data_IF_177310746917
#
_entry.id   IF_177310746917
#
_cell.length_a   1.000
_cell.length_b   1.000
_cell.length_c   1.000
_cell.angle_alpha   90.00
_cell.angle_beta   90.00
_cell.angle_gamma   90.00
#
_symmetry.space_group_name_H-M   'P 1'
#
loop_
_entity.id
_entity.type
_entity.pdbx_description
1 polymer ?
#
# COMPACT_ATOMS: atom_id res chain seq x y z
N UNK A 1 40.53 19.30 -12.47
CA UNK A 1 39.81 18.81 -12.62
C UNK A 1 38.68 19.79 -12.70
N UNK A 2 37.74 19.63 -13.73
CA UNK A 2 36.94 20.70 -13.21
C UNK A 2 35.86 20.51 -12.66
N UNK A 3 35.50 20.79 -11.10
CA UNK A 3 34.59 20.73 -11.01
C UNK A 3 33.33 21.51 -11.20
N UNK A 4 32.25 20.77 -11.34
CA UNK A 4 31.21 21.52 -12.13
C UNK A 4 30.78 22.27 -11.39
N UNK A 5 30.76 23.92 -11.49
CA UNK A 5 30.50 25.06 -10.47
C UNK A 5 28.75 25.38 -10.56
N UNK A 6 28.06 24.40 -10.12
CA UNK A 6 26.68 24.44 -9.90
C UNK A 6 25.85 26.15 -9.90
N UNK A 7 26.92 26.67 -8.73
CA UNK A 7 26.72 28.03 -8.77
C UNK A 7 27.92 28.99 -8.99
N UNK A 8 27.35 30.17 -9.12
CA UNK A 8 28.49 31.23 -9.72
C UNK A 8 27.69 32.69 -9.42
N UNK A 9 28.83 33.65 -9.02
CA UNK A 9 28.88 34.82 -8.65
C UNK A 9 29.41 36.01 -9.42
N UNK A 10 29.18 37.09 -10.28
CA UNK A 10 28.81 38.06 -11.51
C UNK A 10 28.54 39.29 -10.83
N UNK A 11 29.23 40.17 -11.23
CA UNK A 11 30.83 40.44 -10.89
C UNK A 11 32.01 40.18 -10.02
N UNK A 12 33.07 39.35 -10.09
CA UNK A 12 33.94 38.60 -9.36
C UNK A 12 35.10 39.48 -8.39
N UNK A 13 34.66 41.26 -9.11
CA UNK A 13 34.98 42.38 -8.34
C UNK A 13 34.29 43.76 -8.57
N UNK A 14 34.48 44.48 -8.01
CA UNK A 14 33.59 45.83 -7.86
C UNK A 14 34.74 46.85 -7.74
N UNK A 15 33.91 48.08 -8.24
CA UNK A 15 34.74 49.44 -7.75
C UNK A 15 34.31 50.19 -6.31
N UNK A 16 34.64 50.97 -6.15
CA UNK A 16 34.33 51.78 -4.59
C UNK A 16 32.79 52.18 -4.77
N UNK A 17 31.94 51.69 -4.39
CA UNK A 17 30.61 52.20 -4.16
C UNK A 17 29.61 51.13 -4.29
N UNK A 18 28.29 51.14 -4.90
CA UNK A 18 27.32 49.74 -4.86
C UNK A 18 28.06 49.57 -5.74
N UNK A 19 27.93 47.84 -5.87
CA UNK A 19 28.08 46.74 -6.65
C UNK A 19 26.84 46.06 -6.41
N UNK A 20 26.34 45.39 -7.43
CA UNK A 20 25.41 44.21 -7.62
C UNK A 20 25.69 43.15 -7.89
N UNK A 21 25.42 41.92 -7.17
CA UNK A 21 26.02 40.69 -7.36
C UNK A 21 24.73 39.80 -8.12
N UNK A 22 25.57 39.38 -8.95
CA UNK A 22 24.05 37.92 -9.80
C UNK A 22 24.75 36.65 -9.09
N UNK A 23 23.79 35.55 -8.50
CA UNK A 23 24.17 34.88 -8.32
C UNK A 23 23.41 33.73 -9.18
N UNK A 24 24.26 33.23 -10.03
CA UNK A 24 23.72 31.99 -10.99
C UNK A 24 23.31 30.81 -10.63
N UNK A 25 22.55 29.82 -10.46
CA UNK A 25 22.21 28.72 -9.75
C UNK A 25 21.80 27.58 -10.72
N UNK A 26 22.33 26.35 -11.04
CA UNK A 26 21.98 25.71 -11.64
C UNK A 26 21.37 24.30 -11.06
N UNK A 27 20.10 23.86 -11.61
CA UNK A 27 18.79 23.39 -11.11
C UNK A 27 19.77 22.07 -10.35
N UNK A 28 18.96 21.82 -9.48
CA UNK A 28 19.51 20.51 -9.03
C UNK A 28 19.36 19.24 -8.81
N UNK A 29 20.01 18.02 -9.34
CA UNK A 29 19.53 16.74 -9.90
C UNK A 29 19.05 16.22 -8.57
N UNK A 30 19.87 15.67 -7.11
CA UNK A 30 18.80 14.82 -6.27
C UNK A 30 19.35 15.71 -5.14
N UNK A 31 20.87 15.97 -4.89
CA UNK A 31 21.76 15.57 -3.32
C UNK A 31 21.50 17.27 -3.37
N UNK A 32 21.82 17.17 -1.89
CA UNK A 32 21.83 18.60 -1.19
C UNK A 32 22.76 18.89 -1.45
N UNK A 33 23.10 20.34 -1.87
CA UNK A 33 24.64 20.77 -2.00
C UNK A 33 24.89 22.04 -1.33
N UNK A 34 26.27 22.51 -0.97
CA UNK A 34 26.41 23.52 -0.30
C UNK A 34 27.21 24.56 -0.96
N UNK A 35 27.58 25.77 -1.14
CA UNK A 35 28.53 26.67 -1.60
C UNK A 35 28.54 27.83 -0.91
N UNK A 36 29.92 28.18 -0.57
CA UNK A 36 30.11 29.21 0.44
C UNK A 36 31.25 30.23 -0.64
N UNK A 37 30.62 31.61 -0.88
CA UNK A 37 31.51 32.03 -1.24
C UNK A 37 31.94 33.51 -0.06
N UNK A 38 32.99 33.83 -0.29
CA UNK A 38 34.07 35.07 0.32
C UNK A 38 33.94 36.29 -0.56
N UNK A 39 33.41 37.54 0.04
CA UNK A 39 33.80 38.90 -0.10
C UNK A 39 34.30 39.65 0.46
N UNK A 40 35.22 39.72 -0.41
CA UNK A 40 36.36 40.92 0.29
C UNK A 40 36.46 42.37 -0.10
N UNK A 41 36.38 43.19 1.08
CA UNK A 41 36.57 44.67 0.76
C UNK A 41 37.56 45.49 1.59
N UNK A 42 38.36 45.47 1.44
CA UNK A 42 39.33 46.08 2.25
C UNK A 42 39.88 45.01 3.22
N UNK A 43 39.90 45.01 4.77
CA UNK A 43 40.22 44.43 5.61
C UNK A 43 38.90 43.32 6.08
N UNK A 44 37.96 43.81 5.48
CA UNK A 44 36.72 42.89 5.65
C UNK A 44 35.97 42.08 4.39
N UNK A 45 36.24 40.26 5.40
CA UNK A 45 35.81 39.44 4.44
C UNK A 45 34.32 39.52 5.27
N UNK A 46 33.27 38.77 4.08
CA UNK A 46 31.83 38.25 4.21
C UNK A 46 31.58 37.62 3.97
N UNK A 47 31.40 35.75 4.75
CA UNK A 47 31.13 34.90 3.62
C UNK A 47 29.47 35.15 3.61
N UNK A 48 29.20 34.37 2.29
CA UNK A 48 27.54 33.97 1.90
C UNK A 48 27.60 32.71 1.64
N UNK A 49 26.68 31.94 2.69
CA UNK A 49 26.67 30.57 2.00
C UNK A 49 25.08 30.18 1.63
N UNK A 50 25.39 29.56 0.31
CA UNK A 50 24.32 29.22 -1.00
C UNK A 50 24.07 27.62 -0.63
N UNK A 51 22.86 27.52 -0.19
CA UNK A 51 22.20 26.26 0.32
C UNK A 51 21.36 25.74 -0.98
N UNK A 52 20.95 25.01 -1.72
CA UNK A 52 20.29 24.14 -2.57
C UNK A 52 19.81 22.59 -1.90
N UNK A 53 18.74 22.67 -1.69
CA UNK A 53 18.19 21.59 -0.69
C UNK A 53 18.11 20.45 -1.88
N UNK A 54 18.12 18.80 -1.20
CA UNK A 54 17.62 17.82 -1.99
C UNK A 54 16.57 18.01 -2.81
N UNK A 55 16.25 17.31 -3.91
CA UNK A 55 15.04 16.84 -4.59
C UNK A 55 14.55 15.82 -4.23
N UNK A 56 13.43 15.76 -2.96
CA UNK A 56 12.90 14.20 -2.67
C UNK A 56 11.44 13.93 -3.30
N UNK A 57 12.13 12.72 -3.82
CA UNK A 57 11.20 12.09 -5.05
C UNK A 57 10.33 10.83 -3.98
N UNK A 58 9.37 10.66 -4.22
CA UNK A 58 8.70 9.69 -3.34
C UNK A 58 7.43 9.23 -3.72
N UNK A 59 7.45 7.81 -4.12
CA UNK A 59 6.40 7.13 -4.80
C UNK A 59 5.60 5.75 -4.38
N UNK A 60 5.29 5.33 -4.26
CA UNK A 60 4.83 3.98 -3.81
C UNK A 60 3.55 3.53 -5.06
N UNK A 61 4.05 2.72 -5.94
CA UNK A 61 3.06 2.31 -6.90
C UNK A 61 1.95 1.00 -5.88
N UNK A 62 0.98 0.45 -6.63
CA UNK A 62 0.02 -0.72 -6.47
C UNK A 62 -1.21 -0.05 -6.03
N UNK A 63 -1.66 -0.72 -5.31
CA UNK A 63 -3.42 -0.81 -4.62
C UNK A 63 -3.09 -0.54 -3.42
N UNK A 64 -4.27 0.86 -2.43
CA UNK A 64 -3.69 1.37 -1.57
C UNK A 64 -5.11 0.57 -0.55
N UNK A 65 -5.66 -0.46 -1.25
CA UNK A 65 -6.89 -1.45 -0.48
C UNK A 65 -5.98 -2.31 -0.62
N UNK A 66 -6.25 -3.62 0.44
CA UNK A 66 -6.73 -4.52 0.10
C UNK A 66 -7.30 -5.79 0.82
N UNK A 67 -8.13 -6.56 0.34
CA UNK A 67 -8.86 -7.49 1.04
C UNK A 67 -8.25 -8.76 1.36
N UNK A 68 -8.72 -9.58 2.33
CA UNK A 68 -8.50 -10.30 3.46
C UNK A 68 -9.66 -11.32 3.82
N UNK A 69 -9.30 -12.84 3.98
CA UNK A 69 -10.38 -13.56 4.98
C UNK A 69 -9.44 -13.74 5.57
N UNK A 70 -10.20 -15.05 6.38
CA UNK A 70 -9.16 -15.32 7.57
C UNK A 70 -8.49 -16.15 7.47
N UNK A 71 -7.67 -16.74 6.53
CA UNK A 71 -6.55 -17.35 6.01
C UNK A 71 -5.69 -16.26 5.83
N UNK A 72 -5.30 -15.14 6.21
CA UNK A 72 -4.41 -13.91 5.33
C UNK A 72 -4.40 -13.82 4.20
N UNK A 73 -2.52 -13.23 4.08
CA UNK A 73 -2.25 -13.38 3.32
C UNK A 73 -1.04 -13.07 2.73
N UNK A 74 -0.90 -11.86 1.62
CA UNK A 74 0.63 -10.97 1.61
C UNK A 74 -0.17 -9.96 0.54
N UNK A 75 1.03 -8.71 1.00
CA UNK A 75 0.78 -7.25 0.81
C UNK A 75 2.00 -7.43 -0.11
N UNK A 76 2.31 -6.93 -1.60
CA UNK A 76 3.10 -6.50 -1.84
C UNK A 76 3.19 -5.02 -2.48
N UNK A 77 3.97 -4.22 -2.10
CA UNK A 77 3.89 -2.73 -2.73
C UNK A 77 5.42 -2.61 -2.88
N UNK A 78 4.91 -1.63 -4.49
CA UNK A 78 6.44 -1.43 -4.71
C UNK A 78 6.56 0.37 -4.93
N UNK A 79 8.06 0.97 -4.56
CA UNK A 79 8.57 2.30 -5.00
C UNK A 79 9.79 2.49 -5.14
N UNK A 80 9.93 4.27 -5.44
CA UNK A 80 10.96 4.53 -4.93
C UNK A 80 10.57 5.80 -4.58
N UNK A 81 11.95 5.83 -3.70
CA UNK A 81 12.64 7.02 -2.84
C UNK A 81 14.08 7.47 -2.77
N UNK A 82 14.13 9.15 -2.97
CA UNK A 82 15.24 9.51 -2.93
C UNK A 82 16.12 9.28 -1.50
N UNK A 83 15.40 9.49 -0.56
CA UNK A 83 15.43 9.50 0.82
C UNK A 83 15.23 7.97 1.84
N UNK A 84 14.86 7.38 1.35
CA UNK A 84 14.20 5.90 1.70
C UNK A 84 12.93 6.48 2.69
N UNK A 85 12.80 5.04 2.99
CA UNK A 85 11.20 5.01 3.67
C UNK A 85 11.28 4.59 4.94
N UNK A 86 10.49 4.84 5.97
CA UNK A 86 9.51 4.66 6.95
C UNK A 86 8.05 4.40 6.71
N UNK A 87 7.98 2.67 8.00
CA UNK A 87 6.81 2.31 7.78
C UNK A 87 6.28 2.96 9.65
N UNK A 88 4.93 2.83 9.42
CA UNK A 88 4.50 3.19 10.61
C UNK A 88 3.30 2.32 10.70
N UNK A 89 2.49 1.90 11.16
CA UNK A 89 1.70 1.15 11.68
C UNK A 89 0.66 1.55 12.34
N UNK A 90 -1.06 1.53 12.17
CA UNK A 90 -2.41 2.82 12.99
C UNK A 90 -2.86 1.67 13.33
N UNK A 91 -3.78 1.99 13.97
CA UNK A 91 -5.03 0.87 14.76
C UNK A 91 -5.06 -0.48 14.72
N UNK A 92 -3.64 -0.49 15.46
CA UNK A 92 -3.51 -1.84 16.25
C UNK A 92 -2.84 -2.93 14.96
N UNK A 93 -2.50 -1.56 13.70
CA UNK A 93 -2.15 -2.99 12.84
C UNK A 93 -0.78 -4.13 13.09
N UNK A 94 0.30 -3.56 13.81
CA UNK A 94 1.33 -4.04 14.12
C UNK A 94 1.16 -5.25 14.76
N UNK A 95 0.23 -5.33 15.43
CA UNK A 95 -0.55 -6.47 16.26
C UNK A 95 -0.71 -8.13 15.49
N UNK A 96 -1.02 -7.75 14.06
CA UNK A 96 -1.53 -8.75 13.44
C UNK A 96 -0.71 -8.44 11.73
N UNK A 97 -0.03 -7.35 11.16
CA UNK A 97 0.28 -7.44 9.69
C UNK A 97 1.95 -7.02 10.35
N UNK A 98 2.66 -7.52 9.44
CA UNK A 98 3.94 -8.01 9.83
C UNK A 98 4.93 -7.44 8.84
N UNK A 99 6.06 -6.93 8.76
CA UNK A 99 7.06 -6.62 7.39
C UNK A 99 8.03 -7.86 7.27
N UNK A 100 8.17 -8.34 6.43
CA UNK A 100 8.79 -9.60 5.71
C UNK A 100 10.26 -8.67 5.02
N UNK A 101 11.47 -8.59 5.64
CA UNK A 101 12.31 -8.19 5.42
C UNK A 101 13.00 -8.73 4.24
N UNK A 102 12.75 -8.18 2.66
CA UNK A 102 13.67 -8.94 1.66
C UNK A 102 15.38 -8.03 1.85
N UNK A 103 16.07 -9.10 1.95
CA UNK A 103 17.62 -9.00 2.28
C UNK A 103 18.63 -8.26 1.12
N UNK A 104 17.46 -8.22 -0.28
CA UNK A 104 18.32 -7.05 -1.60
C UNK A 104 18.05 -5.42 -1.53
N UNK A 105 19.46 -5.23 -1.46
CA UNK A 105 19.59 -3.77 -1.39
C UNK A 105 19.37 -3.36 -2.51
N UNK A 106 19.10 -1.95 -2.84
CA UNK A 106 19.43 -0.61 -4.28
C UNK A 106 17.80 -0.37 -4.39
N UNK A 107 18.02 1.00 -4.52
CA UNK A 107 17.06 1.90 -5.30
C UNK A 107 15.37 1.82 -5.50
N UNK A 108 14.91 0.34 -5.51
CA UNK A 108 13.56 0.39 -5.60
C UNK A 108 13.07 -0.24 -4.00
N UNK A 109 12.47 0.56 -3.95
CA UNK A 109 10.99 0.36 -2.24
C UNK A 109 10.65 -0.89 -2.89
N UNK A 110 10.81 -2.30 -2.16
CA UNK A 110 9.66 -3.10 -2.35
C UNK A 110 9.51 -3.81 -0.93
N UNK A 111 8.22 -3.50 -0.66
CA UNK A 111 7.93 -3.91 0.76
C UNK A 111 6.71 -5.30 0.56
N UNK A 112 7.33 -6.07 1.73
CA UNK A 112 6.25 -7.43 1.84
C UNK A 112 5.77 -7.63 3.47
N UNK A 113 4.40 -6.97 2.99
CA UNK A 113 3.65 -7.74 4.63
C UNK A 113 3.13 -8.95 4.64
N UNK A 114 3.11 -9.84 5.74
CA UNK A 114 2.08 -10.93 5.65
C UNK A 114 1.08 -10.41 7.11
N UNK A 115 -0.37 -10.51 6.39
CA UNK A 115 -1.59 -10.83 6.98
C UNK A 115 -1.70 -12.11 7.60
N UNK A 116 -1.51 -11.47 9.10
CA UNK A 116 -1.76 -13.03 10.25
C UNK A 116 -3.22 -13.20 9.42
N UNK A 117 -3.32 -14.98 9.76
CA UNK A 117 -4.84 -15.54 9.67
C UNK A 117 -5.63 -14.90 10.82
N UNK A 118 -7.10 -15.15 11.12
CA UNK A 118 -7.85 -14.11 11.81
C UNK A 118 -9.14 -15.15 12.16
N UNK A 119 -9.45 -15.66 13.04
CA UNK A 119 -10.91 -16.65 13.90
C UNK A 119 -11.67 -15.44 14.48
N UNK A 120 -11.33 -14.22 14.53
CA UNK A 120 -12.76 -13.29 14.84
C UNK A 120 -13.77 -13.40 14.15
N UNK A 121 -14.81 -13.16 14.92
CA UNK A 121 -16.52 -12.77 14.00
C UNK A 121 -16.79 -11.52 13.45
N UNK A 122 -15.67 -10.59 13.86
CA UNK A 122 -15.66 -9.56 13.40
C UNK A 122 -15.08 -8.80 11.80
N UNK A 123 -15.17 -8.23 11.08
CA UNK A 123 -14.01 -7.53 10.32
C UNK A 123 -12.94 -6.86 10.92
N UNK A 124 -11.54 -6.96 10.58
CA UNK A 124 -10.83 -5.90 11.05
C UNK A 124 -9.96 -5.10 10.14
N UNK A 125 -9.73 -3.77 10.63
CA UNK A 125 -9.22 -3.06 9.56
C UNK A 125 -7.70 -2.38 10.21
N UNK A 126 -6.70 -2.48 9.02
CA UNK A 126 -5.21 -2.00 9.47
C UNK A 126 -5.00 -0.68 8.60
N UNK A 127 -3.87 0.12 8.86
CA UNK A 127 -3.32 1.40 7.87
C UNK A 127 -1.76 0.97 8.44
N UNK A 128 -0.94 1.01 6.77
CA UNK A 128 0.34 0.87 7.13
C UNK A 128 0.69 2.40 6.37
N UNK A 129 1.06 3.20 7.02
CA UNK A 129 1.73 4.25 6.95
C UNK A 129 3.34 4.14 6.36
N UNK A 130 3.62 4.65 4.77
CA UNK A 130 5.02 5.30 4.45
C UNK A 130 5.43 6.23 4.09
N UNK A 131 6.50 6.25 4.67
CA UNK A 131 7.05 7.89 4.94
C UNK A 131 8.11 8.29 4.52
N UNK A 132 8.30 9.48 3.40
CA UNK A 132 9.72 9.80 3.47
C UNK A 132 10.61 10.31 4.49
N UNK A 133 11.38 10.20 4.96
CA UNK A 133 12.45 10.56 6.36
C UNK A 133 12.60 12.22 6.18
N UNK A 134 11.95 12.85 7.38
CA UNK A 134 12.07 14.44 7.40
C UNK A 134 10.82 15.39 6.69
N UNK A 135 10.62 14.35 5.84
CA UNK A 135 9.33 15.07 4.46
C UNK A 135 8.20 14.99 5.06
N UNK A 136 7.12 15.97 4.65
CA UNK A 136 5.46 15.90 4.78
C UNK A 136 5.43 14.94 3.53
N UNK A 137 6.07 13.95 3.25
CA UNK A 137 5.40 13.02 1.68
C UNK A 137 4.93 11.83 2.59
N UNK A 138 3.55 11.59 2.95
CA UNK A 138 3.91 10.28 2.92
C UNK A 138 2.67 9.37 2.02
N UNK A 139 2.60 8.58 1.93
CA UNK A 139 1.36 7.47 1.34
C UNK A 139 0.56 6.41 2.38
N UNK A 140 -0.88 5.61 2.43
CA UNK A 140 -1.44 5.12 3.30
C UNK A 140 -1.88 3.81 2.54
N UNK A 141 -2.22 2.92 3.07
CA UNK A 141 -2.02 1.50 2.19
C UNK A 141 -3.47 0.92 3.49
N UNK A 142 -4.80 0.92 3.62
CA UNK A 142 -5.44 0.34 3.80
C UNK A 142 -5.73 -1.63 3.85
N UNK A 143 -5.59 -2.29 4.74
CA UNK A 143 -5.79 -3.79 5.04
C UNK A 143 -7.41 -3.62 5.65
N UNK A 144 -7.95 -4.71 4.69
CA UNK A 144 -9.43 -5.28 5.73
C UNK A 144 -9.29 -6.61 5.70
N UNK A 145 -9.69 -6.97 6.80
CA UNK A 145 -9.64 -8.62 7.13
C UNK A 145 -10.95 -9.20 7.38
N UNK A 146 -11.82 -9.71 6.69
CA UNK A 146 -13.06 -10.29 6.85
C UNK A 146 -13.29 -11.11 7.38
N UNK A 147 -14.26 -11.26 8.53
CA UNK A 147 -14.82 -13.04 8.76
C UNK A 147 -15.49 -13.42 7.21
N UNK A 148 -14.68 -14.84 7.13
CA UNK A 148 -15.66 -15.34 6.40
C UNK A 148 -16.81 -16.51 6.74
N UNK A 149 -17.86 -16.06 6.95
CA UNK A 149 -18.65 -16.58 8.09
C UNK A 149 -19.82 -18.06 6.89
N UNK A 150 -19.14 -19.26 7.91
CA UNK A 150 -19.83 -20.75 7.41
C UNK A 150 -21.68 -20.04 7.23
N UNK A 151 -22.22 -20.72 6.16
CA UNK A 151 -23.58 -20.68 6.02
C UNK A 151 -24.19 -22.22 6.70
N UNK A 152 -24.87 -21.90 7.32
CA UNK A 152 -25.77 -22.65 8.11
C UNK A 152 -26.56 -24.39 7.00
N UNK A 153 -26.34 -24.77 6.53
CA UNK A 153 -27.21 -25.51 4.93
C UNK A 153 -27.79 -27.43 6.08
N UNK A 154 -28.44 -27.00 6.73
CA UNK A 154 -28.90 -28.23 7.34
C UNK A 154 -29.52 -29.70 6.25
N UNK A 155 -29.96 -28.70 5.38
CA UNK A 155 -30.43 -29.96 4.30
C UNK A 155 -28.96 -31.03 4.00
N UNK A 156 -29.18 -32.53 4.16
CA UNK A 156 -28.04 -33.16 3.37
C UNK A 156 -27.65 -33.04 2.23
N UNK A 157 -28.90 -33.06 1.51
CA UNK A 157 -28.67 -33.38 0.38
C UNK A 157 -28.83 -31.90 -0.98
N UNK A 158 -29.23 -30.65 -0.11
CA UNK A 158 -28.86 -29.43 -0.26
C UNK A 158 -27.04 -29.40 -0.11
N UNK A 159 -26.98 -29.71 0.58
CA UNK A 159 -25.58 -29.24 0.97
C UNK A 159 -24.41 -30.19 0.74
N UNK A 160 -24.74 -31.14 0.13
CA UNK A 160 -24.13 -32.29 -0.62
C UNK A 160 -23.39 -31.46 -2.26
N UNK A 161 -25.42 -30.69 -2.41
CA UNK A 161 -25.21 -29.90 -4.18
C UNK A 161 -24.33 -28.68 -4.06
N UNK A 162 -24.63 -28.15 -2.73
CA UNK A 162 -24.03 -26.74 -2.57
C UNK A 162 -21.93 -27.23 -2.69
N UNK A 163 -22.05 -28.14 -1.54
CA UNK A 163 -20.44 -28.12 -1.39
C UNK A 163 -19.40 -28.94 -3.08
N UNK A 164 -20.55 -29.95 -3.34
CA UNK A 164 -20.02 -30.13 -5.59
C UNK A 164 -20.09 -29.10 -6.15
N UNK A 165 -20.56 -27.71 -5.96
CA UNK A 165 -20.86 -26.95 -7.18
C UNK A 165 -20.21 -25.57 -6.53
N UNK A 166 -20.24 -25.23 -5.61
CA UNK A 166 -19.73 -24.12 -4.81
C UNK A 166 -18.30 -23.89 -4.04
N UNK A 167 -18.00 -24.90 -2.99
CA UNK A 167 -16.75 -25.53 -2.19
C UNK A 167 -15.61 -25.23 -3.15
N UNK A 168 -15.28 -24.01 -3.26
CA UNK A 168 -13.50 -23.80 -3.99
C UNK A 168 -12.32 -24.20 -3.04
N UNK A 169 -12.26 -24.49 -2.13
CA UNK A 169 -11.25 -24.55 -1.08
C UNK A 169 -11.28 -26.33 -1.25
N UNK A 170 -12.31 -26.68 -1.16
CA UNK A 170 -12.62 -28.28 -0.59
C UNK A 170 -12.44 -28.78 0.85
N UNK A 171 -12.61 -27.86 1.61
CA UNK A 171 -13.02 -28.03 3.01
C UNK A 171 -13.92 -28.42 3.75
N UNK A 172 -15.00 -28.62 2.89
CA UNK A 172 -16.40 -29.21 3.34
C UNK A 172 -17.40 -28.49 4.18
N UNK A 173 -16.99 -26.97 4.35
CA UNK A 173 -18.05 -25.93 4.40
C UNK A 173 -18.66 -25.17 3.02
N UNK A 174 -19.25 -24.36 3.37
CA UNK A 174 -19.91 -23.84 2.05
C UNK A 174 -20.16 -22.22 3.41
N UNK A 175 -18.91 -21.05 2.52
CA UNK A 175 -19.01 -19.91 2.99
C UNK A 175 -19.53 -18.86 2.42
N UNK A 176 -19.58 -17.31 3.45
CA UNK A 176 -20.56 -16.80 2.27
C UNK A 176 -19.90 -16.12 1.41
N UNK A 177 -18.50 -15.97 1.37
CA UNK A 177 -17.35 -15.50 -0.30
C UNK A 177 -17.61 -16.76 -1.34
N UNK A 178 -17.91 -18.05 -1.19
CA UNK A 178 -17.58 -18.69 -1.91
C UNK A 178 -19.50 -19.24 -2.85
N UNK A 179 -20.45 -17.81 -2.11
CA UNK A 179 -21.46 -18.03 -2.78
C UNK A 179 -21.59 -16.26 -3.42
N UNK A 180 -20.78 -15.73 -3.02
CA UNK A 180 -20.55 -14.11 -4.22
C UNK A 180 -20.28 -14.44 -5.68
N UNK A 181 -21.24 -13.85 -6.62
CA UNK A 181 -20.94 -13.98 -7.70
C UNK A 181 -21.93 -15.26 -8.11
N UNK A 182 -22.54 -15.76 -7.09
CA UNK A 182 -23.09 -17.24 -7.73
C UNK A 182 -24.81 -16.52 -8.12
N UNK A 183 -24.87 -16.22 -9.47
CA UNK A 183 -25.86 -15.97 -9.97
C UNK A 183 -27.31 -17.38 -10.40
N UNK A 184 -27.07 -18.28 -10.22
CA UNK A 184 -27.65 -19.60 -10.73
C UNK A 184 -27.43 -21.07 -9.58
N UNK A 185 -28.70 -21.14 -8.90
CA UNK A 185 -28.17 -22.60 -8.02
C UNK A 185 -29.72 -23.62 -8.81
N UNK A 186 -29.57 -25.01 -9.44
CA UNK A 186 -30.46 -25.65 -9.52
C UNK A 186 -30.31 -27.16 -8.72
N UNK A 187 -30.46 -27.31 -7.84
CA UNK A 187 -30.78 -28.26 -7.25
C UNK A 187 -32.22 -28.95 -7.19
N UNK A 188 -32.48 -29.31 -8.54
CA UNK A 188 -33.84 -30.23 -8.80
C UNK A 188 -33.18 -31.59 -8.91
N UNK A 189 -34.63 -32.18 -8.74
CA UNK A 189 -34.65 -33.77 -8.24
C UNK A 189 -33.56 -34.28 -7.19
N UNK A 190 -32.95 -33.74 -6.31
CA UNK A 190 -32.37 -34.43 -5.21
C UNK A 190 -32.89 -34.27 -4.19
N UNK A 191 -34.34 -34.75 -3.74
CA UNK A 191 -34.92 -34.97 -2.27
C UNK A 191 -34.66 -33.96 -1.36
N UNK A 192 -34.18 -32.80 -1.68
CA UNK A 192 -34.45 -31.86 -0.73
C UNK A 192 -35.65 -31.42 0.33
N UNK A 193 -35.40 -30.78 1.18
CA UNK A 193 -36.80 -31.42 2.24
C UNK A 193 -36.91 -29.57 2.45
N UNK A 194 -35.37 -28.74 2.62
CA UNK A 194 -35.22 -27.79 2.78
C UNK A 194 -33.66 -27.13 2.25
N UNK A 195 -33.98 -25.41 1.81
CA UNK A 195 -33.39 -24.58 1.53
C UNK A 195 -32.69 -23.67 2.02
N UNK A 196 -32.76 -24.06 3.09
CA UNK A 196 -32.52 -23.01 4.54
C UNK A 196 -30.37 -22.79 3.97
N UNK A 197 -30.52 -21.39 4.25
CA UNK A 197 -28.78 -21.01 3.57
C UNK A 197 -28.73 -20.39 2.11
N UNK A 198 -29.80 -20.57 1.12
CA UNK A 198 -29.67 -20.02 -0.06
C UNK A 198 -30.50 -18.14 0.05
N UNK A 199 -30.93 -18.09 0.97
CA UNK A 199 -30.38 -16.88 1.73
C UNK A 199 -29.31 -15.73 1.96
N UNK A 200 -28.14 -16.01 1.90
CA UNK A 200 -26.91 -15.83 1.91
C UNK A 200 -26.31 -15.92 0.71
N UNK A 201 -27.05 -16.18 -0.34
CA UNK A 201 -26.69 -16.07 -2.24
C UNK A 201 -26.75 -14.79 -2.31
N UNK A 202 -26.08 -14.34 -2.03
CA UNK A 202 -26.71 -12.48 -2.28
C UNK A 202 -26.92 -11.97 -4.09
N UNK A 203 -26.44 -13.05 -5.03
CA UNK A 203 -26.27 -12.13 -6.38
C UNK A 203 -27.07 -13.18 -6.63
N UNK A 204 -27.81 -13.71 -6.32
CA UNK A 204 -28.40 -15.05 -6.79
C UNK A 204 -29.83 -14.33 -7.59
N UNK A 205 -30.06 -15.05 -8.99
CA UNK A 205 -30.85 -14.47 -10.01
C UNK A 205 -31.66 -15.51 -10.37
N UNK A 206 -31.48 -17.15 -10.84
CA UNK A 206 -31.84 -18.06 -10.65
C UNK A 206 -32.16 -19.18 -9.58
N UNK A 207 -33.40 -19.71 -9.24
CA UNK A 207 -33.29 -20.84 -8.86
C UNK A 207 -34.28 -21.72 -9.13
N UNK A 208 -33.89 -23.06 -9.42
CA UNK A 208 -34.77 -24.07 -9.44
C UNK A 208 -34.32 -25.83 -8.78
N UNK A 209 -35.45 -25.86 -7.75
CA UNK A 209 -35.59 -26.36 -6.44
C UNK A 209 -36.49 -27.42 -6.87
N UNK A 210 -37.25 -27.65 -8.64
CA UNK A 210 -38.42 -28.57 -8.33
C UNK A 210 -37.89 -29.73 -8.97
N UNK A 211 -38.81 -30.50 -8.62
CA UNK A 211 -39.39 -31.91 -8.25
C UNK A 211 -38.55 -33.16 -7.16
N UNK A 212 -38.36 -31.84 -5.82
CA UNK A 212 -38.09 -31.85 -4.79
C UNK A 212 -39.26 -32.07 -3.83
N UNK A 213 -38.63 -32.18 -2.64
CA UNK A 213 -39.99 -32.94 -1.38
C UNK A 213 -40.61 -32.07 -0.44
#
# INVERSE_FOLDING_TARGET
>A
ENEWVWCSVTPTYGSAGTTTLTVDIQANGYDKRIHDFSIRSGDTDISLTIEQKQVVSFLIGGSREFIFYDEGGQVELTGGSSVGCEIAYLDGTADWISEEKDTRAFESLNFRFRVAPYDGMESRRGRIVLKAPGEDLADTVQIIQYHDKVIDIPDPYFRKYCLTNFDMNNDGEITKRETEGVREVKPAKLHIRSVRGIEEFADLRYFDCSENQ
#
